data_IF_685887143590
#
_entry.id   IF_685887143590
#
_cell.length_a   1.000
_cell.length_b   1.000
_cell.length_c   1.000
_cell.angle_alpha   90.00
_cell.angle_beta   90.00
_cell.angle_gamma   90.00
#
_symmetry.space_group_name_H-M   'P 1'
#
loop_
_entity.id
_entity.type
_entity.pdbx_description
1 polymer ?
#
# COMPACT_ATOMS: atom_id res chain seq x y z
N UNK A 1 18.77 27.69 -26.61
CA UNK A 1 17.42 27.66 -25.43
C UNK A 1 17.93 25.98 -25.09
N UNK A 2 18.54 25.80 -24.22
CA UNK A 2 18.80 24.63 -23.54
C UNK A 2 17.94 23.46 -23.13
N UNK A 3 17.50 22.45 -24.01
CA UNK A 3 16.48 21.41 -23.81
C UNK A 3 17.58 21.00 -22.75
N UNK A 4 17.27 20.89 -21.55
CA UNK A 4 17.22 20.24 -20.10
C UNK A 4 16.28 19.53 -20.21
N UNK A 5 16.67 17.62 -20.79
CA UNK A 5 16.28 16.87 -20.35
C UNK A 5 16.37 16.15 -18.85
N UNK A 6 15.82 17.03 -17.53
CA UNK A 6 15.38 16.41 -16.77
C UNK A 6 15.10 14.83 -16.27
N UNK A 7 15.29 14.31 -15.52
CA UNK A 7 15.42 12.70 -14.98
C UNK A 7 13.58 12.74 -15.06
N UNK A 8 12.77 12.20 -16.16
CA UNK A 8 11.52 12.10 -16.15
C UNK A 8 11.08 10.68 -15.18
N UNK A 9 10.52 11.01 -13.97
CA UNK A 9 9.48 10.05 -13.81
C UNK A 9 8.90 10.11 -12.01
N UNK A 10 9.52 11.08 -11.11
CA UNK A 10 9.47 11.24 -9.91
C UNK A 10 8.68 12.49 -10.00
N UNK A 11 7.54 12.48 -9.50
CA UNK A 11 6.95 13.86 -9.30
C UNK A 11 7.50 14.70 -7.32
N UNK A 12 7.43 16.24 -7.95
CA UNK A 12 7.78 16.48 -6.77
C UNK A 12 7.04 17.67 -5.86
N UNK A 13 5.95 18.03 -7.53
CA UNK A 13 5.17 19.19 -6.79
C UNK A 13 3.47 18.81 -7.55
N UNK A 14 2.78 19.32 -7.32
CA UNK A 14 1.35 18.44 -8.09
C UNK A 14 1.55 18.84 -9.27
N UNK A 15 1.76 19.72 -10.04
CA UNK A 15 1.70 20.14 -11.71
C UNK A 15 2.91 18.54 -12.45
N UNK A 16 4.08 18.68 -12.10
CA UNK A 16 4.25 16.71 -12.01
C UNK A 16 4.01 15.85 -12.21
N UNK A 17 2.86 15.64 -10.60
CA UNK A 17 1.95 14.46 -10.48
C UNK A 17 0.59 14.57 -11.15
N UNK A 18 -0.02 15.75 -11.57
CA UNK A 18 -1.04 15.25 -12.83
C UNK A 18 -0.59 15.32 -14.24
N UNK A 19 0.73 15.50 -14.59
CA UNK A 19 1.39 15.64 -15.73
C UNK A 19 1.67 13.57 -16.02
N UNK A 20 2.13 13.32 -14.75
CA UNK A 20 1.91 11.77 -14.34
C UNK A 20 0.94 10.99 -14.60
N UNK A 21 -0.10 11.32 -14.05
CA UNK A 21 -0.93 10.80 -14.00
C UNK A 21 -2.31 11.03 -15.51
N UNK A 22 -2.02 11.89 -15.76
CA UNK A 22 -2.55 11.85 -17.18
C UNK A 22 -1.92 12.32 -18.82
N UNK A 23 -1.13 11.57 -18.79
CA UNK A 23 -0.14 10.53 -19.68
C UNK A 23 -1.03 9.43 -20.17
N UNK A 24 -1.33 9.29 -21.52
CA UNK A 24 -2.41 8.93 -22.33
C UNK A 24 -2.11 7.50 -22.31
N UNK A 25 -0.59 6.78 -22.31
CA UNK A 25 0.14 5.56 -22.47
C UNK A 25 -0.43 4.99 -21.11
N UNK A 26 -1.24 3.47 -21.49
CA UNK A 26 -1.50 2.98 -20.11
C UNK A 26 0.22 2.15 -19.12
N UNK A 27 1.12 2.24 -20.14
CA UNK A 27 2.73 1.96 -19.54
C UNK A 27 2.61 3.29 -18.59
N UNK A 28 2.05 4.20 -18.67
CA UNK A 28 2.94 5.49 -17.93
C UNK A 28 1.71 5.57 -16.92
N UNK A 29 0.20 5.54 -17.13
CA UNK A 29 -0.41 5.53 -15.88
C UNK A 29 0.06 4.61 -15.13
N UNK A 30 -0.08 3.37 -15.17
CA UNK A 30 0.71 2.62 -14.37
C UNK A 30 2.21 3.24 -13.26
N UNK A 31 2.85 4.13 -14.43
CA UNK A 31 3.88 4.93 -13.48
C UNK A 31 3.54 5.44 -12.15
N UNK A 32 2.24 6.24 -12.58
CA UNK A 32 1.98 7.05 -11.47
C UNK A 32 1.20 6.15 -10.42
N UNK A 33 0.56 5.07 -10.53
CA UNK A 33 -0.27 4.49 -9.44
C UNK A 33 1.42 4.12 -8.43
N UNK A 34 2.53 3.28 -9.36
CA UNK A 34 3.54 2.57 -8.80
C UNK A 34 4.44 3.39 -8.31
N UNK A 35 4.83 4.73 -8.62
CA UNK A 35 5.12 6.06 -7.82
C UNK A 35 4.54 6.85 -6.54
N UNK A 36 3.21 6.78 -6.84
CA UNK A 36 2.14 7.15 -5.28
C UNK A 36 2.32 6.25 -4.26
N UNK A 37 2.40 4.64 -4.83
CA UNK A 37 2.20 3.62 -3.57
C UNK A 37 3.99 3.57 -2.81
N UNK A 38 4.85 3.71 -3.82
CA UNK A 38 6.31 3.30 -3.73
C UNK A 38 6.80 4.50 -2.83
N UNK A 39 6.19 5.89 -2.90
CA UNK A 39 6.40 6.92 -2.32
C UNK A 39 5.88 6.80 -0.73
N UNK A 40 4.44 6.46 -0.69
CA UNK A 40 4.17 6.61 0.32
C UNK A 40 4.37 6.27 1.31
N UNK A 41 4.39 4.49 0.82
CA UNK A 41 5.13 3.71 1.55
C UNK A 41 7.02 3.79 1.86
N UNK A 42 7.65 4.43 1.46
CA UNK A 42 9.12 4.44 1.50
C UNK A 42 9.69 3.52 0.56
N UNK A 43 9.32 2.53 -0.37
CA UNK A 43 9.85 2.31 -1.01
C UNK A 43 10.02 0.35 -0.25
N UNK A 44 8.79 0.40 0.79
CA UNK A 44 8.55 -0.72 1.30
C UNK A 44 7.38 -1.64 0.90
N UNK A 45 6.60 -1.37 0.26
CA UNK A 45 5.11 -1.78 -0.69
C UNK A 45 5.85 -2.61 -2.24
N UNK A 46 5.11 -3.95 -2.17
CA UNK A 46 4.90 -4.66 -3.84
C UNK A 46 4.16 -3.91 -4.45
N UNK A 47 4.60 -3.39 -5.33
CA UNK A 47 3.48 -3.59 -6.55
C UNK A 47 2.79 -4.61 -7.05
N UNK A 48 1.43 -4.65 -7.50
CA UNK A 48 1.17 -5.77 -8.38
C UNK A 48 0.77 -5.20 -9.42
N UNK A 49 1.86 -5.97 -10.20
CA UNK A 49 2.08 -5.05 -12.07
C UNK A 49 0.72 -6.41 -13.15
N UNK A 50 0.41 -7.20 -12.25
CA UNK A 50 -0.79 -8.56 -12.89
C UNK A 50 -1.97 -8.14 -12.39
N UNK A 51 -2.75 -7.93 -14.10
CA UNK A 51 -4.65 -8.14 -13.71
C UNK A 51 -4.60 -9.56 -13.15
N UNK A 52 -4.83 -9.71 -12.08
CA UNK A 52 -4.87 -10.81 -11.37
C UNK A 52 -6.60 -11.52 -10.61
N UNK A 53 -6.53 -12.11 -9.96
CA UNK A 53 -7.91 -12.24 -9.38
C UNK A 53 -8.21 -11.10 -8.03
N UNK A 54 -7.74 -10.19 -7.81
CA UNK A 54 -7.55 -9.47 -7.24
C UNK A 54 -8.27 -7.47 -7.62
N UNK A 55 -9.41 -7.43 -7.48
CA UNK A 55 -10.10 -6.51 -8.39
C UNK A 55 -10.00 -5.01 -7.84
N UNK A 56 -9.05 -4.81 -7.38
CA UNK A 56 -8.75 -3.46 -7.46
C UNK A 56 -7.30 -3.10 -6.74
N UNK A 57 -6.56 -4.25 -6.36
CA UNK A 57 -5.26 -3.75 -5.63
C UNK A 57 -4.17 -3.88 -6.00
N UNK A 58 -3.38 -2.43 -5.91
CA UNK A 58 -2.44 -1.78 -7.04
C UNK A 58 -0.81 -2.22 -6.20
N UNK A 59 -1.06 -2.47 -4.88
CA UNK A 59 -0.27 -3.08 -4.12
C UNK A 59 -0.43 -3.49 -2.69
N UNK A 60 0.69 -4.28 -2.61
CA UNK A 60 0.44 -4.72 -0.91
C UNK A 60 1.98 -4.34 0.02
N UNK A 61 1.45 -4.33 1.38
CA UNK A 61 2.93 -4.85 2.01
C UNK A 61 2.17 -5.24 3.48
N UNK A 62 3.47 -6.16 4.41
CA UNK A 62 3.23 -6.29 5.62
C UNK A 62 3.97 -5.49 6.14
N UNK A 63 3.14 -6.05 7.62
CA UNK A 63 3.63 -5.08 8.85
C UNK A 63 3.40 -5.69 10.24
N UNK A 64 4.52 -5.47 11.01
CA UNK A 64 4.34 -6.79 12.64
C UNK A 64 3.27 -6.14 13.23
N UNK A 65 2.57 -7.37 13.14
CA UNK A 65 1.09 -6.94 14.41
C UNK A 65 1.86 -7.69 15.91
N UNK A 66 2.41 -8.62 15.96
CA UNK A 66 3.01 -9.04 17.30
C UNK A 66 4.41 -9.03 17.03
N UNK A 67 4.84 -9.77 17.95
CA UNK A 67 6.65 -10.24 17.90
C UNK A 67 7.00 -11.37 16.77
N UNK A 68 5.83 -12.08 16.53
CA UNK A 68 6.17 -13.65 14.91
C UNK A 68 4.98 -13.13 14.59
N UNK A 69 4.04 -12.27 14.86
CA UNK A 69 2.69 -12.62 13.28
C UNK A 69 2.97 -11.28 12.98
N UNK A 70 2.64 -11.35 11.35
CA UNK A 70 2.66 -10.64 10.45
C UNK A 70 0.87 -9.97 9.84
N UNK A 71 0.92 -8.91 9.59
CA UNK A 71 -0.59 -8.51 8.56
C UNK A 71 -0.43 -8.26 7.71
N UNK A 72 -1.74 -7.44 6.93
CA UNK A 72 -1.65 -7.23 5.36
C UNK A 72 -2.08 -6.15 5.30
N UNK A 73 -1.37 -4.95 4.82
CA UNK A 73 -2.03 -3.62 3.73
C UNK A 73 -2.11 -4.44 2.83
N UNK A 74 -3.56 -3.72 2.21
CA UNK A 74 -2.89 -3.13 0.39
C UNK A 74 -3.08 -1.56 0.46
N UNK A 75 -3.35 -1.33 -0.72
CA UNK A 75 -2.79 -0.21 -1.48
C UNK A 75 -4.04 -0.10 -2.88
N UNK A 76 -4.57 1.17 -3.27
CA UNK A 76 -5.70 1.21 -4.17
C UNK A 76 -5.58 2.79 -4.53
N UNK A 77 -4.77 2.90 -6.05
CA UNK A 77 -4.51 4.37 -6.26
C UNK A 77 -5.59 5.03 -7.45
N UNK A 78 -6.42 6.13 -7.03
CA UNK A 78 -6.79 6.70 -7.91
C UNK A 78 -6.84 8.19 -8.50
N UNK A 79 -6.29 8.26 -9.88
CA UNK A 79 -5.96 9.57 -10.21
C UNK A 79 -7.30 10.20 -11.02
N UNK A 80 -8.07 9.99 -11.00
CA UNK A 80 -9.45 10.03 -11.50
C UNK A 80 -10.38 10.65 -10.80
N UNK A 81 -11.78 10.76 -11.38
CA UNK A 81 -13.20 10.72 -10.47
C UNK A 81 -13.63 10.05 -8.72
N UNK A 82 -13.37 10.41 -8.09
CA UNK A 82 -13.62 9.50 -6.98
C UNK A 82 -14.66 10.01 -6.21
N UNK A 83 -15.61 8.92 -5.65
CA UNK A 83 -16.89 8.42 -4.55
C UNK A 83 -16.57 7.77 -3.88
N UNK A 84 -17.98 7.95 -3.15
CA UNK A 84 -18.30 6.87 -1.71
C UNK A 84 -17.97 5.67 -1.94
N UNK A 85 -18.39 5.51 -3.61
CA UNK A 85 -18.76 3.59 -3.76
C UNK A 85 -17.14 3.33 -4.19
N UNK A 86 -16.09 3.74 -4.73
CA UNK A 86 -14.41 3.56 -4.77
C UNK A 86 -14.27 3.28 -3.68
N UNK A 87 -14.50 3.75 -2.20
CA UNK A 87 -14.21 3.18 -1.02
C UNK A 87 -15.13 2.24 -0.41
N UNK A 88 -16.49 1.79 -0.78
CA UNK A 88 -17.04 0.85 -0.79
C UNK A 88 -16.87 -0.39 -1.44
N UNK A 89 -16.01 -0.36 -2.97
CA UNK A 89 -15.99 -1.72 -3.37
C UNK A 89 -14.42 -1.36 -2.49
N UNK A 90 -13.48 -0.62 -2.16
CA UNK A 90 -12.12 -0.95 -2.07
C UNK A 90 -11.91 -1.43 -0.74
N UNK A 91 -13.00 -1.34 0.26
CA UNK A 91 -13.31 -2.14 1.32
C UNK A 91 -13.69 -3.27 1.28
N UNK A 92 -14.31 -3.84 0.17
CA UNK A 92 -15.28 -5.35 -0.28
C UNK A 92 -13.82 -6.29 -0.74
N UNK A 93 -12.32 -5.28 -1.54
CA UNK A 93 -11.25 -5.80 -1.83
C UNK A 93 -10.55 -6.40 -0.93
N UNK A 94 -10.43 -5.09 0.17
CA UNK A 94 -9.17 -5.14 1.39
C UNK A 94 -9.80 -6.90 1.99
N UNK A 95 -10.82 -6.98 2.50
CA UNK A 95 -11.80 -8.13 2.82
C UNK A 95 -11.32 -9.09 2.04
N UNK A 96 -11.53 -9.48 1.13
CA UNK A 96 -11.20 -10.55 0.25
C UNK A 96 -9.62 -10.71 -0.01
N UNK A 97 -8.86 -9.96 -0.10
CA UNK A 97 -7.51 -10.32 0.45
C UNK A 97 -6.96 -10.40 1.55
N UNK A 98 -7.75 -10.67 3.10
CA UNK A 98 -7.64 -10.64 4.27
C UNK A 98 -6.73 -9.65 4.58
N UNK A 99 -6.78 -8.39 4.34
CA UNK A 99 -5.86 -7.23 4.95
C UNK A 99 -6.50 -6.41 5.61
N UNK A 100 -5.82 -6.14 6.94
CA UNK A 100 -6.46 -5.41 7.94
C UNK A 100 -6.55 -3.87 7.91
N UNK A 101 -5.66 -3.10 6.93
CA UNK A 101 -5.61 -1.62 6.67
C UNK A 101 -5.19 -1.72 5.02
N UNK A 102 -6.58 -0.87 5.09
CA UNK A 102 -6.84 -0.45 3.19
C UNK A 102 -5.82 1.26 3.22
N UNK A 103 -5.03 1.55 1.95
CA UNK A 103 -4.53 2.75 1.82
C UNK A 103 -5.01 3.05 0.53
N UNK A 104 -5.41 4.30 0.43
CA UNK A 104 -6.41 4.84 -0.89
C UNK A 104 -6.09 5.52 -0.85
N UNK A 105 -4.84 5.96 -2.33
CA UNK A 105 -4.33 6.72 -2.87
C UNK A 105 -5.18 7.62 -3.57
N UNK A 106 -5.09 8.85 -3.40
CA UNK A 106 -6.21 9.66 -4.45
C UNK A 106 -5.05 11.00 -4.87
N UNK A 107 -5.53 11.38 -6.57
CA UNK A 107 -5.09 12.72 -6.60
C UNK A 107 -6.11 13.98 -6.89
N UNK A 108 -7.28 13.45 -6.36
CA UNK A 108 -8.48 14.49 -6.21
C UNK A 108 -8.75 14.45 -5.07
N UNK A 109 -9.54 15.57 -4.35
CA UNK A 109 -9.91 15.77 -3.16
C UNK A 109 -11.06 14.92 -2.15
N UNK A 110 -10.74 14.36 -1.52
CA UNK A 110 -11.70 13.15 -1.25
C UNK A 110 -13.26 14.20 -0.99
N UNK A 111 -14.62 13.81 -1.09
CA UNK A 111 -15.40 13.88 -0.44
C UNK A 111 -15.85 13.47 0.71
N UNK A 112 -16.94 14.44 1.53
CA UNK A 112 -16.98 14.08 2.94
C UNK A 112 -17.47 12.49 2.96
N UNK A 113 -18.63 12.49 2.18
CA UNK A 113 -19.05 10.90 2.34
C UNK A 113 -17.69 10.08 1.94
N UNK A 114 -16.58 10.02 1.07
CA UNK A 114 -16.11 9.32 1.27
C UNK A 114 -14.96 9.44 2.72
N UNK A 115 -14.75 10.33 3.77
CA UNK A 115 -14.44 10.08 4.37
C UNK A 115 -15.32 9.49 5.58
N UNK A 116 -16.51 9.83 5.84
CA UNK A 116 -17.70 9.02 6.60
C UNK A 116 -17.78 7.51 6.54
N UNK A 117 -17.50 7.05 4.86
CA UNK A 117 -17.48 5.90 4.74
C UNK A 117 -16.30 4.68 5.22
N UNK A 118 -14.82 5.74 4.99
CA UNK A 118 -13.56 5.22 5.54
C UNK A 118 -13.93 4.89 7.10
N UNK A 119 -14.09 6.09 7.54
CA UNK A 119 -14.35 5.96 9.24
C UNK A 119 -15.47 5.35 9.41
N UNK A 120 -16.71 4.60 8.84
CA UNK A 120 -17.80 3.76 9.10
C UNK A 120 -17.11 1.92 9.23
N UNK A 121 -15.48 1.72 8.07
CA UNK A 121 -15.34 0.43 8.62
C UNK A 121 -14.64 0.61 9.86
N UNK A 122 -14.56 1.70 10.60
CA UNK A 122 -13.29 1.04 12.24
C UNK A 122 -12.05 1.50 12.30
N UNK A 123 -11.48 0.80 13.17
CA UNK A 123 -10.51 0.74 13.66
C UNK A 123 -9.55 -0.89 13.56
N UNK A 124 -7.97 -0.33 13.65
CA UNK A 124 -7.55 -1.59 13.83
C UNK A 124 -6.25 -1.32 14.93
N UNK A 125 -6.61 -1.95 16.29
CA UNK A 125 -5.62 -1.98 17.46
C UNK A 125 -4.35 -2.90 17.08
N UNK A 126 -3.10 -1.49 16.71
CA UNK A 126 -1.97 -2.25 16.63
C UNK A 126 -1.43 -2.91 18.31
N UNK A 127 -1.70 -3.85 18.75
CA UNK A 127 -0.56 -4.71 19.84
C UNK A 127 0.66 -4.33 20.44
N UNK A 128 1.34 -4.01 19.28
CA UNK A 128 3.04 -3.70 19.87
C UNK A 128 2.81 -2.05 19.79
N UNK A 129 2.46 -1.12 18.96
CA UNK A 129 2.29 0.05 19.08
C UNK A 129 1.62 0.72 20.35
N UNK A 130 0.80 0.01 20.68
CA UNK A 130 -0.31 0.58 21.76
C UNK A 130 -0.89 1.48 20.96
N UNK A 131 -1.47 1.68 20.05
CA UNK A 131 -2.23 2.78 18.92
C UNK A 131 -3.43 2.25 17.99
N UNK A 132 -4.46 2.87 17.96
CA UNK A 132 -5.46 2.50 17.28
C UNK A 132 -4.94 3.21 15.65
N UNK A 133 -5.34 2.48 14.83
CA UNK A 133 -5.00 3.20 13.19
C UNK A 133 -6.52 2.81 12.66
N UNK A 134 -6.93 3.96 11.75
CA UNK A 134 -8.00 3.91 10.96
C UNK A 134 -8.15 2.56 10.02
N UNK A 135 -8.65 2.02 9.79
CA UNK A 135 -9.12 0.31 9.09
C UNK A 135 -8.83 0.87 7.64
N UNK A 136 -9.58 2.01 7.18
CA UNK A 136 -9.30 2.64 5.77
C UNK A 136 -8.48 4.37 6.00
N UNK A 137 -7.79 4.68 5.22
CA UNK A 137 -7.08 5.62 5.17
C UNK A 137 -6.85 6.21 3.76
N UNK A 138 -7.68 7.46 3.90
CA UNK A 138 -7.70 8.26 2.39
C UNK A 138 -6.32 9.17 2.36
N UNK A 139 -5.60 9.03 1.68
CA UNK A 139 -4.41 9.31 1.42
C UNK A 139 -4.35 10.77 0.17
N UNK A 140 -4.61 11.97 0.12
CA UNK A 140 -4.07 12.40 -1.40
C UNK A 140 -3.28 12.67 -1.29
N UNK A 141 -2.30 12.61 -2.74
CA UNK A 141 -0.88 13.05 -3.24
C UNK A 141 -0.47 14.70 -3.61
N UNK A 142 -1.39 15.62 -2.72
CA UNK A 142 -1.11 16.60 -2.35
C UNK A 142 -0.58 16.59 -0.73
N UNK A 143 -1.19 15.77 0.14
CA UNK A 143 -0.91 15.32 1.55
C UNK A 143 0.86 14.92 1.47
N UNK A 144 0.97 14.25 0.47
CA UNK A 144 2.53 13.51 0.28
C UNK A 144 2.86 14.29 -0.18
N UNK A 145 3.23 15.44 -1.18
CA UNK A 145 3.82 15.97 -1.62
C UNK A 145 4.24 17.35 -0.98
N UNK A 146 3.21 18.10 -0.24
CA UNK A 146 3.25 19.41 0.39
C UNK A 146 3.33 19.00 2.35
N UNK A 147 3.11 18.56 2.71
CA UNK A 147 3.43 17.50 4.27
C UNK A 147 4.29 16.27 4.16
N UNK A 148 4.32 15.88 3.00
CA UNK A 148 5.79 14.89 2.97
C UNK A 148 5.15 13.66 3.96
N UNK A 149 3.63 13.54 4.04
CA UNK A 149 3.46 12.59 4.21
C UNK A 149 3.40 11.44 3.84
N UNK A 150 4.02 10.51 5.11
CA UNK A 150 4.62 9.09 5.09
C UNK A 150 3.63 7.88 5.55
N UNK A 151 3.53 6.48 5.19
CA UNK A 151 3.12 5.63 5.83
C UNK A 151 3.69 5.13 6.96
N UNK A 152 2.87 5.48 8.50
CA UNK A 152 3.49 5.41 10.11
C UNK A 152 3.39 4.19 10.24
N UNK A 153 3.88 2.89 9.84
CA UNK A 153 3.86 1.84 10.78
C UNK A 153 5.48 0.77 10.79
N UNK A 154 5.37 -0.01 11.32
CA UNK A 154 6.26 -1.09 11.10
C UNK A 154 6.29 -1.74 10.71
N UNK A 155 6.80 -1.64 9.07
CA UNK A 155 6.65 -2.67 8.08
C UNK A 155 7.81 -3.59 8.49
N UNK A 156 7.35 -4.90 7.84
CA UNK A 156 8.23 -6.13 8.20
C UNK A 156 9.25 -6.34 7.18
N UNK A 157 9.88 -5.06 6.62
CA UNK A 157 10.84 -5.43 5.12
C UNK A 157 11.64 -6.41 5.47
N UNK A 158 12.10 -6.43 6.81
CA UNK A 158 13.32 -7.65 7.04
C UNK A 158 13.10 -8.85 6.46
N UNK A 159 12.02 -9.68 6.70
CA UNK A 159 11.25 -11.21 6.43
C UNK A 159 11.73 -11.56 4.56
N UNK A 160 13.14 -11.56 4.96
CA UNK A 160 13.51 -13.30 3.56
C UNK A 160 14.83 -12.82 4.01
N UNK A 161 15.63 -12.79 5.18
CA UNK A 161 16.60 -13.55 6.17
C UNK A 161 17.21 -14.01 7.06
N UNK A 162 16.07 -14.81 7.85
CA UNK A 162 15.96 -14.99 8.80
C UNK A 162 15.33 -16.43 9.12
N UNK A 163 14.28 -16.61 8.21
CA UNK A 163 13.67 -18.01 8.47
C UNK A 163 14.73 -19.36 8.02
N UNK A 164 15.63 -20.07 9.01
CA UNK A 164 16.30 -20.98 8.57
C UNK A 164 14.92 -22.17 9.12
N UNK A 165 14.63 -22.91 7.93
CA UNK A 165 13.80 -24.06 8.56
C UNK A 165 14.23 -25.13 9.85
N UNK A 166 13.77 -25.07 11.01
CA UNK A 166 14.00 -26.27 12.13
C UNK A 166 13.75 -27.57 10.72
N UNK A 167 14.35 -28.04 10.44
CA UNK A 167 14.30 -29.79 10.06
C UNK A 167 14.47 -30.09 11.32
N UNK A 168 13.60 -30.79 11.63
CA UNK A 168 13.45 -31.51 13.17
C UNK A 168 14.12 -33.07 13.07
N UNK A 169 14.66 -32.96 13.84
CA UNK A 169 15.80 -34.49 14.61
C UNK A 169 15.07 -35.87 13.82
N UNK A 170 15.82 -36.52 13.03
CA UNK A 170 15.26 -37.56 12.95
C UNK A 170 16.37 -38.48 13.74
N UNK A 171 16.03 -39.41 14.68
CA UNK A 171 16.77 -39.97 15.94
C UNK A 171 17.51 -41.36 15.11
N UNK A 172 18.65 -41.38 15.32
CA UNK A 172 19.67 -42.25 15.08
C UNK A 172 19.20 -43.22 16.02
N UNK A 173 18.71 -44.79 15.99
CA UNK A 173 18.59 -45.89 16.60
C UNK A 173 18.07 -47.15 15.75
N UNK A 174 19.37 -48.03 15.02
CA UNK A 174 19.71 -49.33 14.60
C UNK A 174 20.73 -49.31 15.31
N UNK A 175 20.67 -50.03 16.39
CA UNK A 175 21.46 -51.27 16.93
C UNK A 175 21.70 -52.75 16.12
N UNK A 176 22.50 -53.01 16.24
CA UNK A 176 22.95 -54.46 15.72
C UNK A 176 22.01 -55.47 16.59
N UNK A 177 21.23 -56.39 15.98
CA UNK A 177 21.14 -58.05 17.06
C UNK A 177 20.06 -58.49 15.67
#
# INVERSE_FOLDING_TARGET
ISDSIILDGIPKDMDSAIALANKKDDRLRKEFEKWAILTYSDNRAVINEKKGADKGIDGIAYFLSSQTDTEKIVFQVKSGKVSRSAIATFITDMNSENARIGIFLTLEEPTKAMREEAMAAGCYEHKLMGRAYNRIQIVTVKEMIEAAIRLDMPLSLEVLKSAKPKSGQIQEQLSEL
#
